data_IF_001919526399
#
_entry.id   IF_001919526399
#
_cell.length_a   1.000
_cell.length_b   1.000
_cell.length_c   1.000
_cell.angle_alpha   90.00
_cell.angle_beta   90.00
_cell.angle_gamma   90.00
#
_symmetry.space_group_name_H-M   'P 1'
#
loop_
_entity.id
_entity.type
_entity.pdbx_description
1 polymer ?
#
# COMPACT_ATOMS: atom_id res chain seq x y z
N UNK A 1 6.27 12.26 7.02
CA UNK A 1 5.43 12.18 7.06
C UNK A 1 5.01 11.54 4.97
N UNK A 2 4.35 11.11 4.53
CA UNK A 2 4.03 10.67 3.57
C UNK A 2 2.18 11.17 3.24
N UNK A 3 2.70 11.56 2.24
CA UNK A 3 1.14 12.43 1.63
C UNK A 3 0.68 11.17 0.61
N UNK A 4 -0.60 11.58 0.28
CA UNK A 4 -1.46 10.63 -0.82
C UNK A 4 -0.97 11.02 -1.94
N UNK A 5 -0.69 12.26 -2.16
CA UNK A 5 -0.29 12.04 -3.50
C UNK A 5 1.09 12.52 -4.00
N UNK A 6 2.20 12.12 -3.14
CA UNK A 6 3.55 11.48 -3.53
C UNK A 6 3.76 9.83 -3.81
N UNK A 7 2.35 9.18 -2.61
CA UNK A 7 2.11 7.58 -2.75
C UNK A 7 1.88 7.48 -4.00
N UNK A 8 0.85 8.42 -4.44
CA UNK A 8 0.27 8.22 -5.80
C UNK A 8 1.11 8.09 -6.66
N UNK A 9 2.09 8.89 -7.13
CA UNK A 9 3.37 9.32 -7.59
C UNK A 9 3.74 8.27 -8.16
N UNK A 10 4.58 7.90 -6.83
CA UNK A 10 5.18 6.55 -6.66
C UNK A 10 4.57 5.25 -7.52
N UNK A 11 3.10 4.64 -7.17
CA UNK A 11 2.43 4.01 -7.50
C UNK A 11 2.55 3.95 -9.08
N UNK A 12 2.28 5.16 -9.57
CA UNK A 12 2.17 5.12 -10.89
C UNK A 12 3.29 5.00 -11.46
N UNK A 13 4.69 4.97 -10.77
CA UNK A 13 6.00 4.68 -11.43
C UNK A 13 5.72 2.98 -11.45
N UNK A 14 5.76 2.38 -10.07
CA UNK A 14 5.78 1.08 -9.93
C UNK A 14 4.31 0.45 -11.27
N UNK A 15 3.63 1.16 -11.17
CA UNK A 15 2.61 -0.29 -11.77
C UNK A 15 1.71 -0.88 -11.20
N UNK A 16 0.99 -1.57 -11.50
CA UNK A 16 -0.09 -2.29 -11.08
C UNK A 16 -0.06 -3.75 -11.68
N UNK A 17 -0.08 -4.33 -11.00
CA UNK A 17 -0.41 -4.69 -9.44
C UNK A 17 0.12 -4.68 -8.82
N UNK A 18 0.19 -3.90 -7.59
CA UNK A 18 1.48 -3.65 -6.72
C UNK A 18 0.68 -4.22 -5.61
N UNK A 19 1.68 -3.96 -4.32
CA UNK A 19 1.34 -3.92 -2.90
C UNK A 19 1.76 -2.87 -2.12
N UNK A 20 0.43 -2.54 -1.54
CA UNK A 20 0.65 -1.68 -0.04
C UNK A 20 1.02 -2.17 1.37
N UNK A 21 2.18 -1.66 1.97
CA UNK A 21 2.27 -2.71 3.08
C UNK A 21 2.84 -1.83 4.41
N UNK A 22 2.28 -1.89 5.27
CA UNK A 22 2.24 -1.04 6.63
C UNK A 22 4.03 -1.12 6.66
N UNK A 23 4.81 0.12 7.28
CA UNK A 23 6.34 -0.43 7.37
C UNK A 23 6.59 -1.20 9.23
N UNK A 24 6.04 -1.06 9.78
CA UNK A 24 5.71 -1.82 10.70
C UNK A 24 4.44 -2.95 10.82
N UNK A 25 4.28 -3.59 10.00
CA UNK A 25 3.09 -4.22 9.69
C UNK A 25 3.52 -5.86 10.00
N UNK A 26 2.90 -7.00 10.44
CA UNK A 26 3.15 -7.94 10.26
C UNK A 26 2.10 -9.19 10.46
N UNK A 27 2.44 -10.64 10.02
CA UNK A 27 1.27 -10.78 9.48
C UNK A 27 -0.09 -10.57 8.77
N UNK A 28 0.47 -10.38 7.94
CA UNK A 28 -0.14 -9.46 6.60
C UNK A 28 -1.04 -8.28 7.15
N UNK A 29 -1.10 -7.73 8.20
CA UNK A 29 -1.63 -6.34 8.76
C UNK A 29 -1.07 -5.28 8.10
N UNK A 30 -1.89 -4.65 7.21
CA UNK A 30 -1.92 -3.26 6.78
C UNK A 30 -1.27 -3.51 5.66
N UNK A 31 -1.25 -4.71 4.49
CA UNK A 31 -1.39 -5.36 3.31
C UNK A 31 -2.32 -4.88 2.75
N UNK A 32 -2.42 -4.58 1.56
CA UNK A 32 -3.33 -3.99 0.48
C UNK A 32 -2.92 -4.35 -0.76
N UNK A 33 -3.74 -5.00 -1.87
CA UNK A 33 -3.06 -5.51 -2.83
C UNK A 33 -3.69 -4.63 -4.05
N UNK A 34 -3.47 -3.84 -4.59
CA UNK A 34 -4.02 -2.96 -5.76
C UNK A 34 -3.72 -3.40 -7.50
N UNK A 35 -5.11 -3.69 -8.01
CA UNK A 35 -4.96 -4.13 -9.27
C UNK A 35 -5.08 -3.15 -10.30
N UNK A 36 -6.39 -2.19 -9.73
CA UNK A 36 -6.69 -0.86 -10.47
C UNK A 36 -6.19 0.29 -9.84
N UNK A 37 -5.34 1.55 -10.35
CA UNK A 37 -4.97 2.40 -9.64
C UNK A 37 -6.38 3.24 -9.30
N UNK A 38 -7.49 3.27 -9.64
CA UNK A 38 -8.96 3.77 -9.23
C UNK A 38 -8.95 3.45 -8.11
N UNK A 39 -8.59 2.36 -7.83
CA UNK A 39 -8.41 2.11 -5.94
C UNK A 39 -7.67 2.29 -5.13
N UNK A 40 -6.78 2.74 -5.86
CA UNK A 40 -5.21 3.00 -5.05
C UNK A 40 -5.44 3.63 -3.65
N UNK A 41 -6.10 5.13 -3.64
CA UNK A 41 -6.31 5.54 -3.25
C UNK A 41 -7.04 5.25 -1.61
N UNK A 42 -8.10 4.76 -1.68
CA UNK A 42 -8.92 3.83 -0.86
C UNK A 42 -8.23 3.12 -0.04
N UNK A 43 -7.45 1.88 -1.00
CA UNK A 43 -6.73 0.98 -0.73
C UNK A 43 -5.72 1.33 0.82
N UNK A 44 -4.73 2.60 -0.16
CA UNK A 44 -3.70 2.91 0.77
C UNK A 44 -4.27 3.89 1.89
N UNK A 45 -5.83 4.38 1.66
CA UNK A 45 -6.17 5.14 3.25
C UNK A 45 -6.23 3.82 4.37
N UNK A 46 -7.03 2.67 4.04
CA UNK A 46 -7.88 1.76 4.17
C UNK A 46 -5.48 0.99 5.38
N UNK A 47 -5.31 1.13 4.74
CA UNK A 47 -3.69 0.35 5.54
C UNK A 47 -2.92 1.48 6.20
N UNK A 48 -3.18 2.44 5.79
CA UNK A 48 -2.47 3.51 6.34
C UNK A 48 -2.99 3.73 7.75
N UNK A 49 -4.58 3.24 8.01
CA UNK A 49 -5.02 3.30 8.91
C UNK A 49 -5.12 2.27 10.26
N UNK A 50 -4.96 1.28 9.14
CA UNK A 50 -4.75 -0.29 9.66
C UNK A 50 -3.51 -0.02 10.58
N UNK A 51 -2.22 0.48 10.10
CA UNK A 51 -1.04 0.39 10.35
C UNK A 51 -1.31 1.04 11.67
N UNK A 52 -1.58 2.57 11.39
CA UNK A 52 -2.23 3.61 12.94
C UNK A 52 -2.48 3.05 13.53
N UNK A 53 -3.65 2.26 13.67
CA UNK A 53 -4.23 1.62 14.94
C UNK A 53 -3.71 0.41 15.76
N UNK A 54 -3.16 -0.16 14.68
CA UNK A 54 -2.25 -1.84 15.04
C UNK A 54 -1.02 -0.95 15.46
N UNK A 55 0.09 -0.29 14.95
CA UNK A 55 1.23 0.17 15.00
C UNK A 55 1.58 1.07 15.44
N UNK A 56 0.52 1.93 15.44
CA UNK A 56 0.88 3.50 15.94
C UNK A 56 1.87 4.37 14.79
N UNK A 57 1.67 3.76 13.49
CA UNK A 57 2.17 4.44 12.75
C UNK A 57 1.71 4.12 11.21
N UNK A 58 1.22 5.42 10.56
CA UNK A 58 0.85 5.25 9.32
C UNK A 58 1.31 5.33 7.87
N UNK A 59 3.10 4.65 8.26
CA UNK A 59 3.81 5.22 7.32
C UNK A 59 3.56 3.87 6.13
N UNK A 60 3.54 3.50 4.87
CA UNK A 60 3.82 2.37 4.11
C UNK A 60 4.65 2.72 3.33
N UNK A 61 4.73 0.97 2.57
CA UNK A 61 5.75 1.10 1.79
C UNK A 61 5.06 0.49 0.34
N UNK A 62 5.42 0.73 -0.82
CA UNK A 62 4.71 -0.02 -2.32
C UNK A 62 6.01 -0.56 -2.67
N UNK A 63 5.32 -1.65 -3.33
CA UNK A 63 6.24 -2.75 -3.70
C UNK A 63 5.79 -3.53 -5.12
N UNK A 64 6.47 -3.59 -6.11
CA UNK A 64 5.98 -4.39 -7.05
C UNK A 64 5.20 -5.81 -7.25
N UNK A 65 3.84 -5.57 -7.08
CA UNK A 65 3.48 -7.44 -7.04
C UNK A 65 3.86 -7.91 -8.04
N UNK A 66 4.29 -9.44 -8.03
CA UNK A 66 4.05 -10.06 -9.42
C UNK A 66 4.13 -11.08 -8.93
N UNK A 67 3.02 -11.59 -10.20
CA UNK A 67 2.05 -12.93 -9.95
C UNK A 67 2.76 -13.74 -10.85
N UNK A 68 3.32 -14.87 -10.59
CA UNK A 68 3.73 -15.62 -11.30
C UNK A 68 2.91 -16.95 -11.65
N UNK A 69 2.55 -16.70 -13.39
CA UNK A 69 1.94 -17.61 -14.45
C UNK A 69 2.21 -19.30 -13.64
N UNK A 70 1.36 -20.08 -14.01
CA UNK A 70 1.73 -21.41 -13.23
C UNK A 70 0.79 -22.41 -14.51
#
# INVERSE_FOLDING_TARGET
>A
IQDMETLKQEALKIGTPLLIKATFGGGGKGMRLVRDMKDFIDLCRSAKNEGKRAFGNDSVILEKFIEKPR
#
